data_IF_708572635489
#
_entry.id   IF_708572635489
#
_cell.length_a   1.000
_cell.length_b   1.000
_cell.length_c   1.000
_cell.angle_alpha   90.00
_cell.angle_beta   90.00
_cell.angle_gamma   90.00
#
_symmetry.space_group_name_H-M   'P 1'
#
loop_
_entity.id
_entity.type
_entity.pdbx_description
1 polymer ?
#
# COMPACT_ATOMS: atom_id res chain seq x y z
N UNK A 1 -13.85 -12.76 -7.87
CA UNK A 1 -13.15 -13.10 -8.97
C UNK A 1 -11.77 -13.17 -8.44
N UNK A 2 -10.61 -13.61 -9.31
CA UNK A 2 -9.03 -12.88 -9.08
C UNK A 2 -8.41 -12.25 -9.39
N UNK A 3 -7.54 -11.48 -8.84
CA UNK A 3 -7.06 -10.20 -9.18
C UNK A 3 -5.88 -10.52 -8.28
N UNK A 4 -4.18 -10.04 -9.31
CA UNK A 4 -3.15 -9.44 -8.17
C UNK A 4 -3.01 -7.87 -7.96
N UNK A 5 -1.98 -8.00 -7.12
CA UNK A 5 -1.94 -6.42 -6.72
C UNK A 5 -0.53 -6.93 -6.24
N UNK A 6 0.05 -5.26 -5.86
CA UNK A 6 1.33 -4.61 -6.33
C UNK A 6 2.31 -3.66 -5.28
N UNK A 7 2.60 -4.02 -4.39
CA UNK A 7 2.98 -2.96 -3.32
C UNK A 7 4.55 -2.81 -3.18
N UNK A 8 4.77 -1.45 -3.21
CA UNK A 8 6.01 -0.64 -3.12
C UNK A 8 6.24 -0.87 -1.18
N UNK A 9 5.80 -1.72 -0.44
CA UNK A 9 5.91 -2.05 1.01
C UNK A 9 6.26 -3.65 0.89
N UNK A 10 6.60 -4.06 1.73
CA UNK A 10 6.33 -5.36 2.46
C UNK A 10 5.15 -5.72 3.15
N UNK A 11 4.84 -6.27 2.44
CA UNK A 11 3.04 -6.92 2.87
C UNK A 11 3.21 -8.32 3.43
N UNK A 12 2.55 -8.53 4.88
CA UNK A 12 2.47 -9.75 5.75
C UNK A 12 0.93 -10.21 5.40
N UNK A 13 0.75 -11.31 4.82
CA UNK A 13 -0.62 -11.78 4.72
C UNK A 13 -0.77 -13.01 4.71
N UNK A 14 -1.27 -13.85 4.97
CA UNK A 14 -1.00 -15.60 4.49
C UNK A 14 -3.11 -15.73 3.77
N UNK A 15 -2.41 -16.89 2.89
CA UNK A 15 -3.51 -17.31 2.76
C UNK A 15 -4.92 -17.71 3.31
N UNK A 16 -6.21 -17.23 3.28
CA UNK A 16 -7.01 -17.30 4.16
C UNK A 16 -7.42 -15.75 4.83
N UNK A 17 -6.63 -14.61 4.96
CA UNK A 17 -6.37 -13.56 5.40
C UNK A 17 -7.76 -12.73 5.03
N UNK A 18 -8.30 -11.89 5.69
CA UNK A 18 -8.84 -10.27 4.79
C UNK A 18 -8.64 -9.56 4.84
N UNK A 19 -8.90 -8.72 3.42
CA UNK A 19 -7.74 -7.62 3.61
C UNK A 19 -8.40 -6.58 2.38
N UNK A 20 -8.17 -4.85 2.92
CA UNK A 20 -9.12 -4.17 2.27
C UNK A 20 -7.54 -3.68 1.61
N UNK A 21 -7.89 -3.48 0.09
CA UNK A 21 -6.70 -2.65 -1.07
C UNK A 21 -7.06 -1.42 -1.02
N UNK A 22 -6.42 -0.52 -0.86
CA UNK A 22 -6.68 1.22 -0.87
C UNK A 22 -5.58 1.65 -2.36
N UNK A 23 -6.45 1.99 -2.92
CA UNK A 23 -6.16 2.30 -4.27
C UNK A 23 -5.99 4.04 -4.66
N UNK A 24 -4.71 4.97 -4.42
CA UNK A 24 -4.41 6.03 -5.18
C UNK A 24 -4.43 6.34 -6.43
N UNK A 25 -4.86 7.85 -6.03
CA UNK A 25 -4.85 8.55 -7.31
C UNK A 25 -3.57 9.22 -7.82
N UNK A 26 -2.99 9.26 -8.76
CA UNK A 26 -1.67 10.06 -8.98
C UNK A 26 -1.84 11.44 -8.62
N UNK A 27 -0.91 12.44 -7.69
CA UNK A 27 -1.23 13.64 -7.26
C UNK A 27 -0.90 14.30 -8.75
N UNK A 28 -1.79 15.70 -8.98
CA UNK A 28 -1.59 15.99 -10.03
C UNK A 28 -0.38 16.96 -10.62
N UNK A 29 0.14 17.10 -9.57
CA UNK A 29 1.59 17.33 -10.00
C UNK A 29 2.46 16.64 -10.08
N UNK A 30 2.48 15.47 -10.46
CA UNK A 30 3.01 13.92 -11.12
C UNK A 30 2.96 14.31 -12.41
N UNK A 31 3.60 14.68 -13.38
CA UNK A 31 3.44 14.71 -14.59
C UNK A 31 3.81 13.03 -15.23
N UNK A 32 2.59 12.82 -16.51
CA UNK A 32 2.40 12.01 -16.80
C UNK A 32 3.61 11.48 -17.86
N UNK A 33 4.13 10.38 -17.26
CA UNK A 33 5.77 9.89 -17.99
C UNK A 33 5.64 8.22 -16.89
N UNK A 34 4.92 7.33 -17.74
CA UNK A 34 5.76 5.84 -17.77
C UNK A 34 5.18 5.38 -16.56
N UNK A 35 4.21 4.96 -16.78
CA UNK A 35 3.76 3.51 -16.45
C UNK A 35 4.42 1.98 -17.17
N UNK A 36 5.49 2.37 -18.17
CA UNK A 36 5.58 1.23 -18.47
C UNK A 36 7.11 1.63 -19.35
N UNK A 37 8.31 0.95 -18.98
CA UNK A 37 9.29 0.66 -20.17
C UNK A 37 10.85 0.93 -19.52
N UNK A 38 11.19 1.71 -18.54
CA UNK A 38 12.35 1.69 -17.92
C UNK A 38 12.64 2.47 -16.42
N UNK A 39 12.97 1.65 -15.68
CA UNK A 39 13.34 1.29 -14.23
C UNK A 39 11.91 0.96 -13.28
N UNK A 40 11.99 0.07 -13.40
CA UNK A 40 10.66 -0.53 -12.31
C UNK A 40 10.98 -0.30 -10.89
N UNK A 41 10.77 0.58 -10.99
CA UNK A 41 10.66 1.45 -9.42
C UNK A 41 9.15 1.43 -9.59
N UNK A 42 7.97 0.69 -8.55
CA UNK A 42 6.73 1.22 -8.36
C UNK A 42 7.31 2.76 -7.47
N UNK A 43 6.32 3.50 -8.30
CA UNK A 43 6.35 4.77 -7.24
C UNK A 43 5.55 5.05 -6.64
N UNK A 44 6.57 4.59 -5.09
CA UNK A 44 5.88 4.64 -3.67
C UNK A 44 4.80 5.44 -3.63
N UNK A 45 4.89 6.99 -3.80
CA UNK A 45 3.08 7.96 -4.11
C UNK A 45 2.33 7.07 -4.72
N UNK A 46 2.25 6.18 -5.49
CA UNK A 46 0.96 6.30 -6.72
C UNK A 46 1.33 4.10 -5.99
N UNK A 47 1.52 3.92 -5.32
CA UNK A 47 1.55 2.86 -5.25
C UNK A 47 0.03 2.23 -3.94
N UNK A 48 -0.62 1.26 -4.38
CA UNK A 48 -1.41 0.68 -3.45
C UNK A 48 -0.94 0.57 -1.62
N UNK A 49 -2.02 0.37 -0.80
CA UNK A 49 -1.46 -0.20 0.65
C UNK A 49 -2.71 -0.99 0.99
N UNK A 50 -2.67 -1.33 2.38
CA UNK A 50 -3.07 -2.68 2.27
C UNK A 50 -3.68 -2.52 4.15
N UNK A 51 -4.69 -3.04 4.26
CA UNK A 51 -5.40 -3.12 5.90
C UNK A 51 -5.45 -4.32 5.98
N UNK A 52 -4.36 -5.96 6.25
CA UNK A 52 -4.99 -6.31 6.81
C UNK A 52 -5.90 -6.73 8.10
N UNK A 53 -7.16 -7.12 8.03
CA UNK A 53 -8.43 -7.24 8.74
C UNK A 53 -7.94 -8.35 9.74
N UNK A 54 -7.34 -9.70 9.54
CA UNK A 54 -7.40 -10.95 10.37
C UNK A 54 -6.42 -9.87 11.45
N UNK A 55 -5.11 -9.71 11.10
CA UNK A 55 -4.00 -9.07 12.09
C UNK A 55 -3.94 -7.80 12.27
N UNK A 56 -5.35 -6.83 12.05
CA UNK A 56 -5.31 -5.13 12.01
C UNK A 56 -4.40 -4.91 12.20
N UNK A 57 -3.91 -4.88 11.00
CA UNK A 57 -2.38 -4.54 10.93
C UNK A 57 -2.68 -3.72 8.94
N UNK A 58 -1.75 -2.45 8.97
CA UNK A 58 -1.44 -1.39 8.43
C UNK A 58 -0.09 -2.04 7.35
N UNK A 59 0.02 -1.96 6.04
CA UNK A 59 1.50 -2.65 5.38
C UNK A 59 1.21 -1.65 4.24
N UNK A 60 1.94 -0.32 4.12
CA UNK A 60 1.98 1.13 3.82
C UNK A 60 3.75 1.42 3.35
N UNK A 61 4.00 2.00 2.44
CA UNK A 61 5.17 3.26 2.32
C UNK A 61 5.02 4.33 2.71
N UNK A 62 5.67 4.64 3.62
CA UNK A 62 5.99 6.57 4.44
C UNK A 62 5.60 7.35 3.96
N UNK A 63 5.22 7.73 2.36
CA UNK A 63 3.88 8.25 1.81
C UNK A 63 3.26 8.32 2.18
N UNK A 64 2.18 6.96 2.97
CA UNK A 64 0.81 7.08 2.94
C UNK A 64 0.61 7.26 4.71
N UNK A 65 1.87 7.42 5.55
CA UNK A 65 1.54 7.37 6.71
C UNK A 65 2.00 9.17 7.03
N UNK A 66 2.37 10.09 5.99
CA UNK A 66 2.69 11.39 6.49
C UNK A 66 3.85 11.52 6.82
N UNK A 67 4.97 10.40 6.61
CA UNK A 67 6.19 10.29 7.62
C UNK A 67 7.34 11.67 6.50
N UNK A 68 7.76 12.36 7.51
CA UNK A 68 8.42 13.48 6.82
C UNK A 68 10.06 12.75 6.40
N UNK A 69 11.18 13.23 5.72
CA UNK A 69 12.59 12.59 5.85
C UNK A 69 13.41 12.90 6.75
N UNK A 70 12.82 14.23 7.89
CA UNK A 70 12.84 14.50 8.89
C UNK A 70 13.11 13.36 10.14
N UNK A 71 11.49 12.93 9.74
CA UNK A 71 11.07 11.83 11.16
C UNK A 71 12.10 10.47 10.28
N UNK A 72 12.32 10.39 9.07
CA UNK A 72 13.30 9.12 8.81
C UNK A 72 14.15 8.95 9.16
N UNK A 73 15.05 10.27 9.65
CA UNK A 73 16.56 10.85 9.64
C UNK A 73 16.51 10.48 11.49
N UNK A 74 15.60 10.67 11.98
CA UNK A 74 15.71 10.37 13.81
C UNK A 74 16.30 9.07 14.13
N UNK A 75 17.73 8.99 14.50
CA UNK A 75 18.79 8.15 15.24
C UNK A 75 18.20 7.22 15.82
N UNK A 76 16.82 7.35 16.31
CA UNK A 76 16.16 6.35 17.73
C UNK A 76 15.52 5.26 17.81
N UNK A 77 15.20 5.37 16.16
CA UNK A 77 13.56 4.03 16.54
C UNK A 77 14.01 2.92 15.11
N UNK A 78 14.22 2.04 15.59
CA UNK A 78 14.57 0.44 14.92
C UNK A 78 13.15 0.91 14.55
N UNK A 79 12.87 -0.05 12.67
CA UNK A 79 12.17 -0.02 12.01
C UNK A 79 10.48 0.15 12.45
N UNK A 80 10.33 0.96 12.85
CA UNK A 80 8.82 1.04 13.36
C UNK A 80 7.86 0.29 12.45
N UNK A 81 7.10 -1.01 12.83
CA UNK A 81 6.50 -1.43 12.45
C UNK A 81 4.97 -0.37 12.08
N UNK A 82 4.53 0.12 11.19
CA UNK A 82 3.75 0.94 10.97
C UNK A 82 2.38 1.35 11.16
N UNK A 83 2.56 1.74 13.11
CA UNK A 83 1.70 1.99 13.74
C UNK A 83 1.24 3.72 13.65
N UNK A 84 -0.21 4.03 13.12
CA UNK A 84 -1.30 3.32 13.45
C UNK A 84 -2.73 3.59 12.36
N UNK A 85 -2.32 4.34 11.51
CA UNK A 85 -3.35 4.55 10.24
C UNK A 85 -2.75 5.44 9.20
N UNK A 86 -2.91 5.01 8.17
CA UNK A 86 -2.47 5.74 6.94
C UNK A 86 -3.22 7.32 7.34
N UNK A 87 -2.61 8.44 6.38
CA UNK A 87 -3.08 9.57 6.20
C UNK A 87 -4.14 9.78 5.65
N UNK A 88 -5.44 10.30 6.39
CA UNK A 88 -6.92 10.55 6.15
C UNK A 88 -7.12 11.50 5.06
N UNK A 89 -6.44 12.47 4.74
CA UNK A 89 -6.15 12.98 3.62
C UNK A 89 -5.94 12.58 2.08
N UNK A 90 -5.73 11.20 2.25
CA UNK A 90 -4.71 10.62 0.91
C UNK A 90 -6.11 10.95 0.03
N UNK A 91 -5.94 10.68 -1.01
CA UNK A 91 -6.83 10.62 -2.11
C UNK A 91 -6.89 9.21 -2.76
N UNK A 92 -7.74 8.40 -2.12
CA UNK A 92 -8.06 6.92 -2.87
C UNK A 92 -9.05 7.20 -3.36
N UNK A 93 -9.34 6.04 -4.45
CA UNK A 93 -10.60 6.40 -5.65
C UNK A 93 -11.17 5.20 -5.26
N UNK A 94 -10.33 3.89 -5.08
CA UNK A 94 -10.89 3.02 -5.00
C UNK A 94 -10.31 1.79 -3.70
N UNK A 95 -11.53 1.23 -3.13
CA UNK A 95 -11.33 -0.24 -1.92
C UNK A 95 -11.52 -1.13 -2.50
N UNK A 96 -10.81 -2.39 -2.50
CA UNK A 96 -10.77 -4.01 -2.64
C UNK A 96 -10.93 -4.74 -1.70
N UNK A 97 -11.74 -5.30 -1.40
CA UNK A 97 -12.02 -6.15 -0.47
C UNK A 97 -11.49 -7.46 -0.91
N UNK A 98 -11.04 -8.28 -0.34
CA UNK A 98 -10.84 -10.04 -0.82
C UNK A 98 -10.53 -10.53 0.24
N UNK A 99 -9.92 -11.92 0.17
CA UNK A 99 -9.93 -12.97 0.74
C UNK A 99 -7.87 -13.08 -0.03
N UNK A 100 -7.03 -13.28 0.78
CA UNK A 100 -5.87 -13.91 0.30
C UNK A 100 -5.72 -15.07 0.14
N UNK A 101 -5.02 -15.45 -1.38
CA UNK A 101 -4.85 -16.05 -1.62
C UNK A 101 -3.40 -16.84 -1.56
N UNK A 102 -2.56 -16.10 -1.87
CA UNK A 102 -1.07 -15.79 -1.50
C UNK A 102 -0.16 -14.54 -1.65
N UNK A 103 0.54 -14.51 -1.23
CA UNK A 103 1.49 -13.35 -0.95
C UNK A 103 2.77 -13.50 -1.85
N UNK A 104 3.49 -13.30 -1.96
CA UNK A 104 5.10 -12.96 -2.14
C UNK A 104 6.02 -11.83 -2.20
N UNK A 105 6.90 -11.93 -1.26
CA UNK A 105 7.83 -10.62 -0.84
C UNK A 105 8.73 -10.94 -2.07
N UNK A 106 9.17 -9.88 -3.06
CA UNK A 106 10.10 -9.48 -3.82
C UNK A 106 11.17 -8.31 -3.18
N UNK A 107 11.87 -8.76 -2.57
CA UNK A 107 13.37 -8.06 -2.79
C UNK A 107 13.95 -7.49 -3.68
N UNK A 108 14.32 -6.49 -3.45
CA UNK A 108 15.48 -6.16 -4.78
C UNK A 108 16.61 -5.99 -4.25
N UNK A 109 17.64 -6.57 -4.50
CA UNK A 109 18.80 -6.10 -3.93
C UNK A 109 19.39 -5.74 -4.81
N UNK A 110 19.55 -4.10 -4.80
CA UNK A 110 20.13 -3.31 -6.01
C UNK A 110 21.09 -2.58 -4.88
N UNK A 111 22.16 -2.24 -5.09
CA UNK A 111 23.14 -0.92 -4.17
C UNK A 111 22.76 0.03 -3.96
N UNK A 112 21.89 0.50 -5.15
CA UNK A 112 21.36 2.03 -4.52
C UNK A 112 20.04 1.86 -4.37
N UNK A 113 19.44 1.22 -4.03
CA UNK A 113 17.73 1.24 -3.83
C UNK A 113 17.23 0.00 -3.69
N UNK A 114 16.98 -0.14 -1.76
CA UNK A 114 16.36 -0.61 -0.97
C UNK A 114 15.04 -0.76 -1.25
N UNK A 115 14.54 -0.98 -1.97
CA UNK A 115 12.93 -1.03 -2.54
C UNK A 115 12.24 -2.32 -2.15
N UNK A 116 11.18 -2.67 -1.14
CA UNK A 116 10.83 -4.01 -1.11
C UNK A 116 9.40 -3.89 -1.50
N UNK A 117 9.43 -4.84 -2.61
CA UNK A 117 8.08 -5.06 -3.50
C UNK A 117 7.42 -6.41 -3.11
N UNK A 118 6.21 -6.24 -2.71
CA UNK A 118 5.36 -7.36 -2.51
C UNK A 118 4.45 -7.95 -3.49
N UNK A 119 3.84 -9.09 -3.71
CA UNK A 119 2.91 -8.79 -4.68
C UNK A 119 1.54 -9.83 -3.65
N UNK A 120 0.28 -9.98 -4.09
CA UNK A 120 -0.67 -10.10 -3.23
C UNK A 120 -1.69 -11.14 -4.56
N UNK A 121 -2.32 -12.13 -4.16
CA UNK A 121 -3.11 -12.39 -5.15
C UNK A 121 -4.39 -12.67 -4.07
N UNK A 122 -5.61 -12.01 -4.97
CA UNK A 122 -6.63 -12.17 -4.20
C UNK A 122 -7.74 -12.60 -4.68
N UNK A 123 -8.85 -13.41 -3.99
CA UNK A 123 -10.39 -13.51 -4.59
C UNK A 123 -11.07 -12.36 -4.17
N UNK A 124 -11.41 -11.46 -4.95
CA UNK A 124 -11.83 -9.77 -4.49
C UNK A 124 -13.33 -10.81 -4.20
N UNK A 125 -13.95 -10.30 -3.26
CA UNK A 125 -15.14 -10.23 -2.34
C UNK A 125 -16.60 -9.07 -2.61
N UNK A 126 -15.59 -7.70 -2.35
CA UNK A 126 -16.33 -7.08 -3.24
C UNK A 126 -15.39 -5.61 -3.35
N UNK A 127 -16.05 -4.80 -4.33
CA UNK A 127 -15.16 -3.30 -4.55
C UNK A 127 -15.72 -2.26 -4.31
N UNK A 128 -15.34 -0.61 -3.86
CA UNK A 128 -16.00 0.18 -3.79
C UNK A 128 -15.19 1.49 -4.29
N UNK A 129 -15.69 2.30 -4.95
CA UNK A 129 -14.95 3.30 -5.71
C UNK A 129 -15.38 4.46 -3.99
N UNK A 130 -14.30 5.60 -4.63
CA UNK A 130 -14.61 6.80 -3.29
C UNK A 130 -15.20 7.52 -4.41
N UNK A 131 -15.68 8.39 -3.53
CA UNK A 131 -15.92 9.69 -4.20
C UNK A 131 -15.08 10.45 -3.67
N UNK A 132 -14.37 11.71 -4.33
CA UNK A 132 -13.68 12.96 -3.64
C UNK A 132 -14.10 13.73 -2.07
N UNK A 133 -13.52 13.09 -1.01
CA UNK A 133 -14.12 13.88 0.22
C UNK A 133 -15.07 12.88 1.04
N UNK A 134 -15.01 11.50 0.08
CA UNK A 134 -15.81 10.67 1.63
C UNK A 134 -14.64 9.11 2.08
N UNK A 135 -15.33 8.98 3.21
CA UNK A 135 -14.18 8.60 3.88
C UNK A 135 -14.06 7.22 3.91
N UNK A 136 -13.03 6.78 3.51
CA UNK A 136 -12.29 5.42 2.96
C UNK A 136 -11.85 4.50 4.22
N UNK A 137 -11.28 4.83 4.96
CA UNK A 137 -11.23 4.51 6.30
C UNK A 137 -11.69 3.69 6.84
N UNK A 138 -11.53 1.93 6.98
CA UNK A 138 -12.51 1.12 7.58
C UNK A 138 -12.97 1.51 8.96
N UNK A 139 -13.99 1.35 9.12
CA UNK A 139 -15.02 1.67 10.55
C UNK A 139 -14.21 1.03 11.95
N UNK A 140 -13.58 1.95 13.08
CA UNK A 140 -12.89 1.79 14.15
C UNK A 140 -14.06 1.02 14.82
N UNK A 141 -14.03 -0.80 14.38
CA UNK A 141 -15.11 -1.86 15.83
C UNK A 141 -14.04 -1.92 16.52
#
# INVERSE_FOLDING_TARGET
MKQSFWFAASVQARAGDLVRVFITAPSEKSGLSRWLGLARQMNASRSPFIYNETSKAWFMANHHARITDEMVLAPREAPRVYQSSPDPDLLVIRVVHGKVLGSAVIRKISSEDSGVDSRLDLEILSERSIAPGEPWLPDEE
#
